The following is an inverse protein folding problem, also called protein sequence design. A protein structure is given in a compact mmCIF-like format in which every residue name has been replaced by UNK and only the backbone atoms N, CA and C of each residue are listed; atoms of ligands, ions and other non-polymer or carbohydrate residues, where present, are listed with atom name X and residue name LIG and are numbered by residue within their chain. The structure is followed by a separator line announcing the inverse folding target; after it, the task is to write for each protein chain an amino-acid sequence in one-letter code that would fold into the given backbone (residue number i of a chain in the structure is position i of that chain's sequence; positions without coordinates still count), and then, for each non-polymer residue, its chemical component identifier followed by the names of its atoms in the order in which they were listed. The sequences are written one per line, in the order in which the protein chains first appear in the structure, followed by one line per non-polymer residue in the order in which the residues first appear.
data_IF_053776704799
#
_entry.id   IF_053776704799
#
_cell.length_a   1.000
_cell.length_b   1.000
_cell.length_c   1.000
_cell.angle_alpha   90.00
_cell.angle_beta   90.00
_cell.angle_gamma   90.00
#
_symmetry.space_group_name_H-M   'P 1'
#
loop_
_entity.id
_entity.type
_entity.pdbx_description
1 polymer ?
#
# COMPACT_ATOMS: atom_id res chain seq x y z
N UNK A 1 -13.66 18.47 8.09
CA UNK A 1 -13.92 17.58 8.42
C UNK A 1 -12.79 16.34 8.51
N UNK A 2 -12.45 15.78 9.54
CA UNK A 2 -11.15 15.19 9.92
C UNK A 2 -11.77 13.23 10.19
N UNK A 3 -10.70 13.31 9.77
CA UNK A 3 -10.71 11.80 9.10
C UNK A 3 -9.46 11.05 9.72
N UNK A 4 -9.70 9.72 10.30
CA UNK A 4 -8.53 8.58 10.25
C UNK A 4 -8.28 7.40 9.41
N UNK A 5 -7.52 6.68 8.75
CA UNK A 5 -7.70 5.60 8.32
C UNK A 5 -6.30 4.94 8.90
N UNK A 6 -6.39 3.54 9.45
CA UNK A 6 -5.58 2.48 10.03
C UNK A 6 -5.48 1.64 8.81
N UNK A 7 -4.05 1.19 8.19
CA UNK A 7 -4.04 0.38 7.49
C UNK A 7 -2.65 -0.87 7.93
N UNK A 8 -3.40 -2.38 8.38
CA UNK A 8 -2.64 -3.29 9.01
C UNK A 8 -2.00 -3.91 7.76
N UNK A 9 -0.85 -3.56 7.29
CA UNK A 9 -0.13 -4.33 6.38
C UNK A 9 0.86 -5.03 7.04
N UNK A 10 1.30 -6.07 6.17
CA UNK A 10 1.75 -6.83 6.53
C UNK A 10 4.05 -6.62 6.95
N UNK A 11 3.97 -5.88 6.55
CA UNK A 11 5.27 -5.08 6.99
C UNK A 11 5.42 -4.22 7.91
N UNK A 12 3.99 -3.10 8.31
CA UNK A 12 4.15 -2.30 9.12
C UNK A 12 2.44 -1.86 9.36
N UNK A 13 1.86 -1.81 10.39
CA UNK A 13 0.98 -0.50 10.82
C UNK A 13 0.98 0.56 10.66
N UNK A 14 0.20 1.26 10.01
CA UNK A 14 -0.20 2.54 9.91
C UNK A 14 -1.44 3.41 10.01
N UNK A 15 -1.02 4.50 10.67
CA UNK A 15 -2.07 5.80 10.85
C UNK A 15 -2.14 6.39 10.10
N UNK A 16 -3.34 7.12 9.23
CA UNK A 16 -3.33 8.38 8.84
C UNK A 16 -3.96 9.08 9.40
N UNK A 17 -3.75 10.51 9.51
CA UNK A 17 -4.95 11.53 9.69
C UNK A 17 -4.97 12.73 9.12
N UNK A 18 -6.33 13.05 8.64
CA UNK A 18 -6.86 13.88 7.46
C UNK A 18 -7.00 14.68 7.53
N UNK A 19 -6.74 16.01 7.17
CA UNK A 19 -7.84 17.25 7.32
C UNK A 19 -8.54 16.89 5.71
N UNK A 20 -9.48 17.19 5.53
CA UNK A 20 -10.42 17.50 4.53
C UNK A 20 -10.95 19.08 4.44
N UNK A 21 -11.13 19.33 3.54
CA UNK A 21 -11.38 21.10 3.49
C UNK A 21 -11.91 20.83 1.75
N UNK A 22 -13.46 21.51 2.35
CA UNK A 22 -14.51 21.88 0.97
C UNK A 22 -14.38 23.06 0.40
N UNK A 23 -13.89 23.33 -0.59
CA UNK A 23 -13.40 24.48 -1.48
C UNK A 23 -14.49 24.83 -2.32
N UNK A 24 -14.40 25.76 -3.38
CA UNK A 24 -14.95 25.83 -4.80
C UNK A 24 -14.94 25.24 -5.79
N UNK A 25 -13.53 24.64 -5.67
CA UNK A 25 -12.95 23.58 -6.48
C UNK A 25 -12.86 22.09 -6.37
N UNK A 26 -13.98 21.48 -5.06
CA UNK A 26 -13.62 20.61 -5.00
C UNK A 26 -13.43 20.28 -3.15
N UNK A 27 -13.44 19.09 -2.99
CA UNK A 27 -12.58 18.52 -1.59
C UNK A 27 -11.39 18.82 -1.70
N UNK A 28 -9.99 19.00 -0.78
CA UNK A 28 -8.54 19.02 -0.43
C UNK A 28 -8.65 18.64 0.66
N UNK A 29 -7.92 17.40 -0.04
CA UNK A 29 -7.07 16.58 1.31
C UNK A 29 -5.92 16.90 1.76
N UNK A 30 -5.40 17.21 3.21
CA UNK A 30 -4.29 17.52 3.63
C UNK A 30 -3.93 16.60 5.06
N UNK A 31 -3.16 15.49 4.63
CA UNK A 31 -2.51 14.52 5.63
C UNK A 31 -1.78 15.71 6.29
N UNK A 32 -1.94 15.35 8.00
CA UNK A 32 -1.86 15.81 8.95
C UNK A 32 -1.18 14.96 9.61
N UNK A 33 -0.58 13.90 9.87
CA UNK A 33 -0.32 12.95 10.33
C UNK A 33 -0.07 11.93 9.46
N UNK A 34 1.38 10.70 9.37
CA UNK A 34 1.54 9.75 9.28
C UNK A 34 1.58 8.87 10.10
N UNK A 35 1.34 8.07 10.99
CA UNK A 35 2.59 7.13 12.02
C UNK A 35 2.41 6.04 11.56
N UNK A 36 3.73 5.31 11.44
CA UNK A 36 3.79 3.86 11.23
C UNK A 36 5.08 3.09 11.60
N UNK A 37 4.34 1.70 12.44
CA UNK A 37 4.96 0.50 13.43
C UNK A 37 4.87 -0.21 12.46
N UNK A 38 6.19 -0.75 12.50
CA UNK A 38 6.74 -2.02 11.92
C UNK A 38 6.84 -3.05 12.61
N UNK A 39 5.42 -3.62 12.84
CA UNK A 39 5.03 -4.74 13.47
C UNK A 39 5.60 -5.97 12.76
N UNK A 40 5.77 -5.83 11.54
CA UNK A 40 5.96 -7.18 10.68
C UNK A 40 5.07 -8.52 10.64
N UNK A 41 3.96 -8.52 10.79
CA UNK A 41 2.59 -9.63 10.50
C UNK A 41 3.01 -10.28 9.96
N UNK A 42 3.60 -9.87 8.90
CA UNK A 42 3.62 -11.26 7.72
C UNK A 42 5.04 -12.04 7.79
N UNK A 43 5.68 -11.91 8.82
CA UNK A 43 6.77 -12.67 8.83
C UNK A 43 6.20 -13.83 9.66
N UNK A 44 5.58 -13.59 10.53
CA UNK A 44 4.55 -14.79 11.11
C UNK A 44 3.76 -15.61 9.96
N UNK A 45 2.87 -14.94 9.92
CA UNK A 45 1.67 -15.32 8.95
C UNK A 45 2.33 -16.37 7.79
N UNK A 46 3.00 -15.76 7.00
CA UNK A 46 3.60 -16.12 5.16
C UNK A 46 4.16 -17.75 6.22
N UNK A 47 5.00 -17.50 6.75
CA UNK A 47 5.83 -18.82 7.62
C UNK A 47 5.42 -19.79 7.87
N UNK A 48 4.32 -19.60 9.27
CA UNK A 48 4.12 -20.24 10.34
C UNK A 48 1.74 -20.49 10.19
N UNK A 49 1.09 -20.03 9.20
CA UNK A 49 0.07 -19.44 8.87
C UNK A 49 -0.77 -18.66 10.39
N UNK A 50 0.27 -18.43 11.48
CA UNK A 50 -0.30 -17.84 12.48
C UNK A 50 0.72 -16.88 13.27
N UNK A 51 0.20 -15.52 13.68
CA UNK A 51 0.42 -14.61 14.34
C UNK A 51 0.86 -14.70 15.29
N UNK A 52 2.30 -14.62 15.70
CA UNK A 52 2.88 -14.75 17.69
C UNK A 52 2.15 -14.38 18.65
N UNK A 53 1.86 -14.64 19.64
CA UNK A 53 1.50 -13.37 21.07
C UNK A 53 2.57 -12.14 21.32
N UNK A 54 3.71 -12.91 20.98
CA UNK A 54 4.73 -11.27 20.32
C UNK A 54 3.96 -10.10 19.85
N UNK A 55 3.90 -10.91 18.78
CA UNK A 55 3.57 -9.38 17.69
C UNK A 55 1.61 -9.13 17.86
N UNK A 56 0.91 -10.36 18.33
CA UNK A 56 -0.58 -9.70 18.64
C UNK A 56 -0.50 -8.77 19.51
N UNK A 57 0.40 -8.71 20.97
CA UNK A 57 0.93 -7.97 21.81
C UNK A 57 1.07 -6.51 21.57
N UNK A 58 2.12 -6.79 20.49
CA UNK A 58 2.65 -5.31 19.92
C UNK A 58 1.61 -4.55 19.13
N UNK A 59 0.59 -5.60 18.25
CA UNK A 59 -0.34 -4.66 17.71
C UNK A 59 -1.41 -4.55 18.19
N UNK A 60 -2.15 -4.40 19.64
CA UNK A 60 -2.98 -4.24 20.30
C UNK A 60 -2.55 -3.06 20.98
N UNK A 61 -1.05 -2.86 21.19
CA UNK A 61 -0.58 -1.75 21.78
C UNK A 61 -0.59 -0.58 20.80
N UNK A 62 0.08 -0.79 19.54
CA UNK A 62 -0.20 -0.01 18.50
C UNK A 62 -1.60 0.66 18.05
N UNK A 63 -2.83 -0.31 18.30
CA UNK A 63 -3.76 0.13 18.01
C UNK A 63 -4.04 0.97 18.73
N UNK A 64 -4.26 0.28 20.45
CA UNK A 64 -4.62 1.03 21.29
C UNK A 64 -4.02 3.02 21.19
N UNK A 65 -2.64 2.97 20.84
CA UNK A 65 -2.25 4.42 20.90
C UNK A 65 -2.43 5.29 19.42
N UNK A 66 -2.87 4.26 18.93
CA UNK A 66 -3.76 4.95 17.14
C UNK A 66 -5.04 5.24 17.83
N UNK A 67 -6.02 5.01 18.51
CA UNK A 67 -7.22 5.25 19.05
C UNK A 67 -6.57 6.50 20.05
N UNK A 68 -6.28 6.18 20.73
CA UNK A 68 -5.60 7.92 21.83
C UNK A 68 -5.56 9.18 20.83
N UNK A 69 -4.79 8.54 19.83
CA UNK A 69 -3.95 9.76 18.70
C UNK A 69 -5.49 10.20 17.66
N UNK A 70 -6.34 9.40 17.65
CA UNK A 70 -7.22 9.67 16.48
C UNK A 70 -8.43 11.01 17.46
N UNK A 71 -8.51 10.25 18.67
CA UNK A 71 -9.31 10.71 20.09
C UNK A 71 -9.08 12.19 20.23
N UNK A 72 -7.55 12.56 20.29
CA UNK A 72 -6.68 13.51 20.56
C UNK A 72 -7.25 14.46 19.33
N UNK A 73 -7.03 14.01 17.73
CA UNK A 73 -7.16 14.67 16.76
C UNK A 73 -8.40 15.18 16.40
N UNK A 74 -9.39 14.35 16.98
CA UNK A 74 -11.22 14.20 17.01
C UNK A 74 -11.47 14.08 15.64
N UNK A 75 -11.08 12.69 15.09
CA UNK A 75 -12.01 12.45 13.79
C UNK A 75 -12.87 12.00 14.44
N UNK A 76 -13.93 12.50 13.22
CA UNK A 76 -15.50 12.18 13.17
C UNK A 76 -15.76 11.09 12.57
N UNK A 77 -14.74 10.21 11.72
CA UNK A 77 -14.81 8.98 11.61
C UNK A 77 -13.11 8.30 11.41
N UNK A 78 -13.11 6.94 11.15
CA UNK A 78 -12.51 6.39 11.09
C UNK A 78 -12.64 4.78 11.05
N UNK A 79 -11.67 4.30 9.89
CA UNK A 79 -11.83 2.96 8.96
C UNK A 79 -10.37 2.11 9.61
N UNK A 80 -10.60 1.18 10.13
CA UNK A 80 -9.39 0.06 10.05
C UNK A 80 -9.25 -1.29 9.51
N UNK A 81 -8.12 -1.59 8.20
CA UNK A 81 -8.16 -2.29 7.27
C UNK A 81 -7.60 -3.46 7.60
N UNK A 82 -7.33 -4.47 8.00
CA UNK A 82 -5.94 -5.71 7.43
C UNK A 82 -6.21 -6.39 6.04
N UNK A 83 -4.52 -6.34 5.68
CA UNK A 83 -4.39 -7.02 3.98
C UNK A 83 -4.04 -8.39 4.33
N UNK A 84 -2.77 -9.11 3.65
CA UNK A 84 -2.08 -10.07 3.34
C UNK A 84 -2.21 -11.15 4.80
N UNK A 85 -1.28 -10.24 5.47
CA UNK A 85 -0.94 -10.66 6.41
C UNK A 85 -1.94 -11.41 7.58
N UNK A 86 -2.76 -10.34 8.15
CA UNK A 86 -4.40 -10.89 8.66
C UNK A 86 -5.30 -12.00 8.04
N UNK A 87 -5.36 -11.91 6.43
CA UNK A 87 -6.06 -12.59 5.82
C UNK A 87 -5.60 -13.80 5.66
N UNK A 88 -4.13 -14.19 6.15
CA UNK A 88 -3.79 -15.57 5.67
C UNK A 88 -2.93 -16.53 7.17
N UNK A 89 -3.57 -15.41 8.29
CA UNK A 89 -3.63 -15.99 9.60
C UNK A 89 -4.76 -17.55 9.77
N UNK A 90 -3.74 -18.61 10.22
CA UNK A 90 -5.17 -19.05 10.88
C UNK A 90 -5.83 -18.52 12.39
N UNK A 91 -5.16 -18.07 12.95
CA UNK A 91 -5.68 -16.89 13.95
C UNK A 91 -6.01 -15.77 13.96
N UNK A 92 -6.36 -15.58 12.79
CA UNK A 92 -7.09 -14.16 12.90
C UNK A 92 -8.24 -13.65 13.29
N UNK A 93 -9.11 -14.35 13.54
CA UNK A 93 -10.45 -14.19 14.07
C UNK A 93 -10.01 -13.47 15.95
N UNK A 94 -8.93 -14.52 16.50
CA UNK A 94 -8.31 -14.31 18.17
C UNK A 94 -7.84 -12.99 18.05
N UNK A 95 -6.94 -12.58 17.06
CA UNK A 95 -6.55 -11.69 16.72
C UNK A 95 -7.55 -9.82 16.73
N UNK A 96 -7.82 -10.24 15.84
CA UNK A 96 -9.28 -9.53 15.87
C UNK A 96 -9.67 -9.16 17.11
N UNK A 97 -10.24 -10.12 17.70
CA UNK A 97 -11.24 -10.16 19.33
C UNK A 97 -10.19 -9.77 19.60
N UNK A 98 -8.80 -9.72 19.88
CA UNK A 98 -7.97 -9.48 21.16
C UNK A 98 -7.72 -7.82 21.14
N UNK A 99 -7.60 -7.59 19.87
CA UNK A 99 -7.43 -5.99 19.47
C UNK A 99 -8.79 -4.97 19.36
N UNK A 100 -9.77 -5.99 19.55
CA UNK A 100 -11.53 -5.27 19.47
C UNK A 100 -11.09 -5.06 21.30
N UNK A 101 -11.10 -5.89 22.22
CA UNK A 101 -11.24 -6.18 23.58
C UNK A 101 -10.08 -5.21 24.28
N UNK A 102 -8.98 -4.63 23.36
CA UNK A 102 -7.88 -4.10 23.92
C UNK A 102 -7.84 -2.79 23.78
N UNK A 103 -8.67 -2.22 22.67
CA UNK A 103 -8.43 -1.19 21.92
C UNK A 103 -10.27 -0.39 21.50
N UNK A 104 -10.93 -1.37 21.84
CA UNK A 104 -12.14 -1.07 21.27
C UNK A 104 -12.27 -0.69 19.55
N UNK A 105 -11.05 -0.97 19.12
CA UNK A 105 -11.09 -0.57 17.44
C UNK A 105 -11.42 -2.02 17.12
N UNK A 106 -12.89 -2.24 15.91
CA UNK A 106 -13.04 -3.33 14.79
C UNK A 106 -11.79 -3.35 13.64
N UNK A 107 -11.44 -4.09 13.40
CA UNK A 107 -10.36 -4.37 12.23
C UNK A 107 -11.15 -5.44 10.87
N UNK A 108 -11.65 -4.57 9.75
CA UNK A 108 -11.95 -5.58 8.73
C UNK A 108 -10.93 -5.91 7.95
N UNK A 109 -10.98 -7.41 7.87
CA UNK A 109 -9.95 -8.07 6.90
C UNK A 109 -10.48 -7.75 5.94
N UNK A 110 -9.74 -7.13 4.97
CA UNK A 110 -10.10 -7.11 3.41
C UNK A 110 -9.23 -8.27 2.31
N UNK A 111 -10.22 -8.27 1.23
CA UNK A 111 -9.74 -9.30 0.01
C UNK A 111 -8.66 -8.03 -1.45
N UNK A 112 -7.92 -9.07 -1.87
CA UNK A 112 -7.27 -7.83 -2.69
C UNK A 112 -8.00 -7.04 -3.71
N UNK A 113 -9.03 -7.54 -3.96
CA UNK A 113 -10.19 -6.60 -5.25
C UNK A 113 -10.65 -5.17 -4.26
N UNK A 114 -10.98 -5.44 -3.11
CA UNK A 114 -11.38 -4.70 -2.04
C UNK A 114 -10.50 -3.87 -1.66
N UNK A 115 -9.19 -4.12 -1.69
CA UNK A 115 -8.11 -3.18 -1.74
C UNK A 115 -7.89 -2.07 -2.88
N UNK A 116 -7.88 -2.98 -3.53
CA UNK A 116 -7.55 -2.40 -5.30
C UNK A 116 -8.52 -1.20 -5.37
N UNK A 117 -9.52 -1.71 -5.38
CA UNK A 117 -11.14 -0.58 -5.34
C UNK A 117 -10.70 0.55 -4.34
N UNK A 118 -10.46 0.28 -3.13
CA UNK A 118 -9.92 1.19 -2.28
C UNK A 118 -8.94 2.20 -2.85
N UNK A 119 -7.78 1.95 -3.21
CA UNK A 119 -7.22 2.72 -3.82
C UNK A 119 -7.38 3.22 -5.11
N UNK A 120 -8.66 2.59 -6.04
CA UNK A 120 -9.36 3.44 -6.97
C UNK A 120 -9.85 4.55 -6.98
N UNK A 121 -10.29 4.58 -5.39
CA UNK A 121 -11.15 5.67 -4.66
C UNK A 121 -10.28 6.90 -4.54
N UNK A 122 -9.06 7.29 -4.39
CA UNK A 122 -8.29 8.10 -4.29
C UNK A 122 -8.15 9.19 -5.49
N UNK A 123 -8.99 9.19 -6.69
CA UNK A 123 -8.93 9.87 -7.66
C UNK A 123 -8.25 9.92 -8.57
N UNK A 124 -7.37 8.97 -8.47
CA UNK A 124 -6.28 8.76 -9.09
C UNK A 124 -6.57 8.83 -10.50
N UNK A 125 -8.08 8.53 -11.19
CA UNK A 125 -8.33 9.12 -12.45
C UNK A 125 -8.31 10.00 -12.77
N UNK A 126 -8.78 10.84 -12.08
CA UNK A 126 -8.54 12.52 -11.95
C UNK A 126 -7.23 13.47 -12.62
N UNK A 127 -5.87 12.31 -12.06
CA UNK A 127 -4.42 13.34 -12.16
C UNK A 127 -3.98 11.77 -13.57
N UNK A 128 -5.16 11.44 -14.08
CA UNK A 128 -5.05 10.37 -15.14
C UNK A 128 -5.13 11.00 -16.59
N UNK A 129 -4.17 11.26 -17.78
CA UNK A 129 -4.86 11.59 -19.05
C UNK A 129 -5.78 10.96 -19.66
N UNK A 130 -7.07 11.74 -20.36
CA UNK A 130 -7.82 11.01 -20.62
C UNK A 130 -7.27 10.10 -22.12
N UNK A 131 -7.62 8.91 -22.20
CA UNK A 131 -7.23 8.29 -23.70
C UNK A 131 -5.49 7.76 -23.49
N UNK A 132 -5.21 7.45 -22.11
CA UNK A 132 -4.06 6.86 -21.89
C UNK A 132 -4.33 5.39 -20.78
N UNK A 133 -3.65 4.74 -21.13
CA UNK A 133 -3.81 3.15 -20.52
C UNK A 133 -2.48 3.49 -19.05
N UNK A 134 -3.19 3.08 -18.23
CA UNK A 134 -2.15 2.48 -17.18
C UNK A 134 -2.07 1.47 -15.71
N UNK A 135 -0.80 0.94 -15.99
CA UNK A 135 -0.80 -0.01 -14.77
C UNK A 135 -0.31 0.11 -13.79
N UNK A 136 -1.25 0.09 -12.52
CA UNK A 136 -1.14 0.60 -11.38
C UNK A 136 -0.73 -0.91 -10.95
N UNK A 137 0.68 -0.77 -9.97
CA UNK A 137 1.32 -1.38 -9.29
C UNK A 137 1.47 -1.33 -7.56
N UNK A 138 0.89 -1.95 -6.99
CA UNK A 138 1.00 -1.75 -5.05
C UNK A 138 2.12 -2.94 -4.91
N UNK A 139 3.24 -2.80 -4.41
CA UNK A 139 3.63 -3.74 -3.58
C UNK A 139 3.94 -3.61 -2.15
N UNK A 140 2.92 -4.89 -1.78
CA UNK A 140 3.13 -4.59 -0.72
C UNK A 140 4.28 -6.25 0.23
N UNK A 141 4.20 -6.64 1.07
CA UNK A 141 4.62 -7.54 2.22
C UNK A 141 4.58 -8.75 1.35
N UNK A 142 3.19 -9.30 1.24
CA UNK A 142 2.63 -10.38 1.30
C UNK A 142 2.11 -10.53 0.24
N UNK A 143 1.88 -9.65 -1.16
CA UNK A 143 1.53 -9.38 -1.86
C UNK A 143 1.32 -8.51 -2.83
N UNK A 144 1.56 -8.43 -4.06
CA UNK A 144 1.20 -7.75 -5.27
C UNK A 144 0.05 -7.57 -6.12
N UNK A 145 -0.41 -5.97 -5.86
CA UNK A 145 -1.82 -5.81 -6.75
C UNK A 145 -1.49 -5.28 -8.16
N UNK A 146 -2.10 -5.73 -9.02
CA UNK A 146 -1.82 -5.41 -10.37
C UNK A 146 -3.56 -4.74 -10.67
N UNK A 147 -3.52 -3.57 -11.26
CA UNK A 147 -4.86 -3.37 -11.81
C UNK A 147 -4.51 -2.28 -12.96
N UNK A 148 -5.43 -2.79 -14.44
CA UNK A 148 -4.96 -2.21 -15.29
C UNK A 148 -6.31 -0.94 -16.08
N UNK A 149 -5.87 -0.16 -15.70
CA UNK A 149 -7.09 1.17 -16.19
C UNK A 149 -6.74 1.64 -17.97
N UNK A 150 -8.02 1.84 -18.38
CA UNK A 150 -7.90 2.67 -19.64
C UNK A 150 -9.57 3.26 -19.61
N UNK A 151 -9.49 4.32 -20.21
CA UNK A 151 -10.02 5.49 -20.31
C UNK A 151 -11.54 5.85 -18.96
N UNK A 152 -10.58 6.11 -18.15
CA UNK A 152 -10.97 6.21 -16.46
C UNK A 152 -11.98 5.09 -15.70
N UNK A 153 -11.32 3.66 -16.32
CA UNK A 153 -11.93 2.47 -16.11
C UNK A 153 -11.49 1.46 -15.63
N UNK A 154 -11.46 0.77 -14.69
CA UNK A 154 -10.65 -0.84 -14.36
C UNK A 154 -10.91 -1.95 -15.55
N UNK A 155 -10.38 -2.28 -16.14
CA UNK A 155 -10.81 -3.08 -16.95
C UNK A 155 -9.76 -4.65 -16.51
N UNK A 156 -8.82 -4.82 -15.93
CA UNK A 156 -8.45 -5.94 -14.93
C UNK A 156 -7.97 -5.39 -13.84
N UNK A 157 -8.31 -6.42 -12.70
CA UNK A 157 -7.59 -6.60 -11.36
C UNK A 157 -7.04 -7.95 -10.78
N UNK A 158 -5.89 -7.98 -10.38
CA UNK A 158 -5.15 -8.85 -9.55
C UNK A 158 -4.62 -8.91 -8.51
N UNK A 159 -4.38 -9.44 -7.22
CA UNK A 159 -4.13 -9.79 -6.55
C UNK A 159 -2.37 -11.21 -6.58
N UNK A 160 -1.42 -10.88 -6.77
CA UNK A 160 -0.62 -12.22 -6.52
C UNK A 160 -0.02 -12.43 -5.03
N UNK A 161 0.15 -13.62 -5.03
CA UNK A 161 1.45 -13.73 -3.71
C UNK A 161 2.58 -14.10 -3.85
N UNK A 162 2.78 -12.70 -4.31
CA UNK A 162 4.12 -12.21 -4.70
C UNK A 162 4.48 -10.45 -3.93
N UNK A 163 4.98 -10.91 -3.02
CA UNK A 163 5.54 -9.57 -1.66
C UNK A 163 6.64 -9.95 -1.06
N UNK A 164 7.05 -8.37 -1.16
CA UNK A 164 8.65 -8.92 -0.38
C UNK A 164 8.72 -9.26 0.56
N UNK A 165 8.17 -9.53 1.28
CA UNK A 165 8.07 -10.49 2.76
C UNK A 165 8.45 -11.73 2.47
N UNK A 166 7.58 -12.40 1.19
CA UNK A 166 7.28 -13.97 1.00
C UNK A 166 8.45 -14.00 0.46
N UNK A 167 9.16 -12.67 -0.93
CA UNK A 167 10.64 -12.69 -1.44
C UNK A 167 11.97 -13.12 -0.81
N UNK A 168 11.51 -12.32 0.67
CA UNK A 168 13.25 -12.63 1.43
C UNK A 168 13.01 -13.53 2.19
N UNK A 169 12.15 -14.47 2.26
CA UNK A 169 12.13 -15.77 2.49
C UNK A 169 11.60 -17.04 1.91
N UNK A 170 12.25 -16.74 0.51
CA UNK A 170 12.22 -17.57 -0.71
C UNK A 170 10.59 -18.25 -1.18
N UNK A 171 9.74 -17.70 -0.83
CA UNK A 171 8.30 -18.20 -0.21
C UNK A 171 7.39 -17.79 -2.13
N UNK A 172 7.93 -17.41 -2.62
CA UNK A 172 7.19 -17.02 -4.04
C UNK A 172 7.92 -18.60 -4.80
N UNK A 173 7.12 -19.32 -5.29
CA UNK A 173 7.97 -20.09 -5.97
C UNK A 173 7.67 -20.22 -7.45
N UNK A 174 8.29 -20.56 -8.43
CA UNK A 174 8.81 -20.42 -9.84
C UNK A 174 7.51 -20.31 -10.48
N UNK A 175 6.61 -21.24 -10.22
CA UNK A 175 5.25 -21.35 -10.76
C UNK A 175 4.49 -19.87 -10.66
N UNK A 176 4.28 -19.54 -9.82
CA UNK A 176 4.07 -18.26 -8.69
C UNK A 176 4.74 -17.23 -9.68
N UNK A 177 5.86 -17.16 -9.78
CA UNK A 177 6.46 -15.79 -10.39
C UNK A 177 6.16 -16.12 -11.35
N UNK A 178 6.11 -17.10 -12.77
CA UNK A 178 6.37 -17.48 -13.84
C UNK A 178 4.56 -16.69 -14.36
N UNK A 179 3.50 -17.41 -13.09
CA UNK A 179 2.21 -16.88 -13.58
C UNK A 179 1.59 -15.67 -13.61
N UNK A 180 2.59 -15.16 -13.09
CA UNK A 180 2.47 -13.46 -12.67
C UNK A 180 2.89 -12.68 -13.89
N UNK A 181 4.52 -13.28 -14.10
CA UNK A 181 4.71 -12.69 -15.65
C UNK A 181 3.84 -12.96 -16.45
N UNK A 182 3.57 -14.14 -16.82
CA UNK A 182 2.72 -14.44 -17.93
C UNK A 182 1.01 -13.75 -17.84
N UNK A 183 0.72 -13.64 -16.82
CA UNK A 183 -0.73 -12.54 -16.67
C UNK A 183 -0.23 -11.14 -17.38
N UNK A 184 0.48 -10.60 -16.49
CA UNK A 184 1.23 -9.48 -17.12
C UNK A 184 1.59 -8.93 -18.71
N UNK A 185 1.96 -9.90 -19.12
CA UNK A 185 2.26 -9.86 -20.40
C UNK A 185 0.96 -10.30 -21.50
N UNK A 186 -0.08 -11.48 -20.85
CA UNK A 186 -1.46 -10.95 -21.60
C UNK A 186 -2.38 -9.93 -21.28
N UNK A 187 -2.25 -9.87 -20.09
CA UNK A 187 -3.75 -8.40 -19.86
C UNK A 187 -3.66 -7.01 -20.39
N UNK A 188 -1.86 -6.92 -20.21
CA UNK A 188 -1.46 -6.04 -20.53
C UNK A 188 -1.67 -5.47 -22.37
N UNK A 189 -1.53 -6.49 -22.84
CA UNK A 189 -0.92 -6.31 -24.25
C UNK A 189 -2.18 -5.24 -25.14
N UNK A 190 -3.54 -5.70 -24.77
CA UNK A 190 -4.36 -4.75 -25.46
C UNK A 190 -4.23 -3.35 -25.61
N UNK A 191 -3.77 -3.02 -24.58
CA UNK A 191 -3.84 -1.54 -24.01
C UNK A 191 -2.40 -0.70 -24.02
N UNK A 192 -1.20 -1.25 -24.71
CA UNK A 192 -0.39 -0.83 -24.60
C UNK A 192 -0.29 0.79 -26.06
N UNK A 193 0.28 1.74 -25.54
CA UNK A 193 1.28 2.00 -25.22
C UNK A 193 0.45 1.96 -23.36
N UNK A 194 1.17 1.61 -22.13
CA UNK A 194 1.05 2.08 -20.94
C UNK A 194 2.18 2.95 -20.14
N UNK A 195 1.77 3.62 -19.17
CA UNK A 195 2.71 4.41 -18.36
C UNK A 195 2.03 3.68 -16.48
N UNK A 196 3.25 2.77 -16.00
CA UNK A 196 3.13 2.44 -14.64
C UNK A 196 2.88 3.77 -13.55
N UNK A 197 1.89 3.08 -12.57
CA UNK A 197 1.62 4.09 -11.09
C UNK A 197 2.44 3.35 -10.09
N UNK A 198 3.16 3.25 -9.45
CA UNK A 198 3.89 2.96 -8.54
C UNK A 198 3.12 3.14 -6.83
N UNK A 199 2.76 2.44 -6.50
CA UNK A 199 2.08 2.58 -5.25
C UNK A 199 3.01 1.47 -3.71
N UNK A 200 3.16 2.12 -2.55
CA UNK A 200 3.82 1.52 -1.31
C UNK A 200 5.36 2.34 -0.97
N UNK A 201 5.00 1.63 0.00
CA UNK A 201 6.11 2.65 0.47
C UNK A 201 7.89 2.57 -0.05
N UNK A 202 8.37 1.15 -0.88
CA UNK A 202 9.26 1.39 -1.23
C UNK A 202 9.36 1.87 -2.45
N UNK A 203 8.44 1.66 -3.21
CA UNK A 203 8.58 2.91 -4.85
C UNK A 203 8.63 4.25 -3.90
N UNK A 204 7.98 4.45 -3.53
CA UNK A 204 8.17 5.93 -2.74
C UNK A 204 9.91 6.36 -2.15
N UNK A 205 10.18 5.66 -1.43
CA UNK A 205 11.79 5.28 -1.52
C UNK A 205 12.89 5.83 -2.40
N UNK A 206 12.56 4.54 -3.21
CA UNK A 206 13.47 4.79 -4.71
C UNK A 206 13.46 5.93 -5.41
N UNK A 207 12.09 6.25 -5.28
CA UNK A 207 11.52 7.96 -5.86
C UNK A 207 12.54 9.12 -5.47
N UNK A 208 12.56 9.24 -4.05
CA UNK A 208 13.17 9.58 -3.14
C UNK A 208 14.94 9.71 -3.49
N UNK A 209 15.51 8.63 -3.36
CA UNK A 209 16.56 8.25 -4.15
C UNK A 209 16.76 8.40 -5.26
N UNK A 210 15.99 9.05 -6.00
CA UNK A 210 16.15 8.94 -7.27
C UNK A 210 16.41 10.23 -7.63
N UNK A 211 16.64 11.33 -6.44
CA UNK A 211 16.59 12.82 -6.60
C UNK A 211 15.72 13.40 -7.49
N UNK A 212 13.92 13.17 -8.07
CA UNK A 212 13.75 13.27 -8.27
C UNK A 212 12.41 14.81 -7.77
N UNK A 213 12.34 15.37 -8.85
CA UNK A 213 11.43 16.47 -8.87
C UNK A 213 9.98 15.69 -8.61
N UNK A 214 9.01 16.24 -7.91
CA UNK A 214 7.57 15.50 -7.91
C UNK A 214 6.89 15.72 -9.29
N UNK A 215 6.28 14.94 -9.23
CA UNK A 215 5.69 14.75 -10.55
C UNK A 215 6.25 14.23 -11.76
N UNK A 216 7.71 13.97 -12.12
CA UNK A 216 8.47 13.29 -12.64
C UNK A 216 8.41 12.25 -12.53
N UNK A 217 8.06 10.79 -13.87
CA UNK A 217 7.65 9.63 -13.81
C UNK A 217 9.83 9.28 -13.44
N UNK A 218 9.67 8.27 -13.05
CA UNK A 218 10.90 7.45 -12.82
C UNK A 218 11.14 6.54 -14.33
N UNK A 219 12.55 6.51 -14.71
CA UNK A 219 12.49 5.72 -15.79
C UNK A 219 12.93 3.85 -15.24
N UNK A 220 13.02 3.02 -16.06
CA UNK A 220 13.02 1.91 -16.04
C UNK A 220 14.59 1.31 -15.59
N UNK A 221 15.35 2.20 -16.31
CA UNK A 221 16.45 2.23 -16.25
C UNK A 221 17.06 3.01 -14.94
N UNK A 222 16.44 4.07 -14.36
CA UNK A 222 16.94 4.55 -13.17
C UNK A 222 16.72 3.38 -11.50
N UNK A 223 15.46 2.80 -11.97
CA UNK A 223 15.55 1.97 -10.95
C UNK A 223 16.39 0.71 -10.83
N UNK A 224 16.52 0.21 -11.97
CA UNK A 224 17.71 -0.54 -12.32
C UNK A 224 19.01 -0.03 -12.08
N UNK A 225 19.40 1.15 -12.12
CA UNK A 225 20.94 1.81 -11.52
C UNK A 225 20.44 1.79 -9.69
N UNK A 226 19.52 2.28 -9.27
CA UNK A 226 19.00 2.13 -8.28
C UNK A 226 19.07 0.79 -7.47
N UNK A 227 18.55 -0.15 -8.09
CA UNK A 227 18.69 -1.88 -8.10
C UNK A 227 20.46 -2.30 -7.78
N UNK A 228 20.70 -2.05 -8.56
CA UNK A 228 22.18 -2.66 -8.53
C UNK A 228 23.05 -1.71 -7.44
N UNK A 229 22.91 -0.41 -7.38
CA UNK A 229 23.49 0.29 -6.63
C UNK A 229 22.74 -0.11 -5.00
N UNK A 230 21.92 -0.37 -4.87
CA UNK A 230 21.55 -1.50 -3.09
C UNK A 230 21.87 -2.61 -3.25
N UNK A 231 22.27 -3.21 -4.32
CA UNK A 231 22.83 -4.59 -4.33
C UNK A 231 24.35 -4.32 -3.48
N UNK A 232 24.56 -3.52 -3.96
CA UNK A 232 26.40 -3.62 -3.65
C UNK A 232 26.52 -2.95 -1.75
N UNK A 233 25.37 -2.99 -1.58
CA UNK A 233 25.45 -2.03 -0.16
C UNK A 233 25.20 -3.31 0.84
N UNK A 234 25.68 -3.67 1.88
CA UNK A 234 24.68 -4.71 2.84
C UNK A 234 23.68 -4.25 3.82
N UNK A 235 22.95 -4.88 4.17
CA UNK A 235 21.81 -4.24 4.89
C UNK A 235 22.22 -3.33 5.97
N UNK A 236 23.50 -3.38 6.79
CA UNK A 236 23.79 -2.40 8.05
C UNK A 236 23.95 -1.58 7.05
N UNK A 237 24.82 -1.24 6.00
CA UNK A 237 25.12 -0.40 5.12
C UNK A 237 23.88 0.69 4.73
N UNK A 238 23.02 0.15 4.08
CA UNK A 238 21.75 0.44 4.09
C UNK A 238 21.42 1.17 4.73
N UNK A 239 21.11 0.75 6.21
CA UNK A 239 20.13 1.58 7.17
C UNK A 239 21.48 3.17 7.67
N UNK A 240 22.86 2.47 7.74
CA UNK A 240 23.39 3.34 8.67
C UNK A 240 24.02 4.96 7.36
N UNK A 241 24.24 4.12 6.59
CA UNK A 241 24.68 5.02 5.29
C UNK A 241 23.60 5.71 4.41
N UNK A 242 22.46 5.23 4.02
CA UNK A 242 21.63 5.41 2.81
C UNK A 242 20.05 5.53 3.74
N UNK A 243 20.19 5.97 4.65
CA UNK A 243 19.20 6.06 6.08
C UNK A 243 17.97 5.67 5.24
N UNK A 244 17.81 4.05 5.42
CA UNK A 244 16.77 3.20 5.52
C UNK A 244 16.24 2.95 6.58
N UNK A 245 15.10 2.79 6.94
CA UNK A 245 14.45 2.33 8.18
C UNK A 245 14.74 0.56 8.01
N UNK A 246 15.21 0.23 9.42
CA UNK A 246 15.75 -1.64 9.39
C UNK A 246 14.63 -2.28 8.38
N UNK A 247 13.64 -1.92 9.30
CA UNK A 247 12.56 -2.34 8.59
C UNK A 247 12.03 -2.59 7.02
N UNK A 248 12.98 -1.82 6.09
CA UNK A 248 12.65 -1.34 5.11
C UNK A 248 13.91 -1.69 3.97
N UNK A 249 15.21 -2.20 4.90
CA UNK A 249 16.56 -1.60 4.10
C UNK A 249 16.45 -3.57 3.49
N UNK A 250 16.15 -4.46 4.60
CA UNK A 250 16.18 -5.62 3.43
C UNK A 250 14.77 -5.66 2.36
N UNK A 251 14.10 -5.27 2.76
CA UNK A 251 12.81 -5.66 1.79
C UNK A 251 12.86 -4.25 0.23
N UNK A 252 13.39 -3.62 0.64
CA UNK A 252 13.74 -2.78 -0.44
C UNK A 252 14.74 -3.38 -2.02
N UNK A 253 15.20 -4.32 -1.69
CA UNK A 253 15.43 -5.04 -2.42
C UNK A 253 14.79 -6.22 -3.79
N UNK A 254 13.86 -6.92 -3.11
CA UNK A 254 12.66 -7.58 -3.02
C UNK A 254 11.83 -6.50 -4.05
N UNK A 255 11.34 -5.82 -3.48
CA UNK A 255 10.52 -4.47 -3.51
C UNK A 255 10.94 -4.35 -5.26
N UNK A 256 12.38 -3.69 -5.18
CA UNK A 256 12.63 -3.24 -6.76
C UNK A 256 12.65 -4.40 -7.51
N UNK A 257 13.04 -5.65 -7.42
CA UNK A 257 12.89 -6.77 -8.44
C UNK A 257 11.32 -6.63 -8.93
N UNK A 258 10.47 -6.87 -7.94
CA UNK A 258 9.17 -6.67 -8.55
C UNK A 258 8.71 -5.53 -9.23
N UNK A 259 9.23 -4.48 -9.11
CA UNK A 259 8.48 -3.22 -10.24
C UNK A 259 9.64 -3.29 -11.23
N UNK A 260 10.87 -4.11 -11.43
CA UNK A 260 11.58 -4.14 -12.33
C UNK A 260 11.23 -5.07 -13.41
N UNK A 261 10.48 -5.92 -12.77
CA UNK A 261 9.97 -7.18 -13.35
C UNK A 261 8.48 -7.48 -14.12
N UNK A 262 7.54 -6.70 -13.14
CA UNK A 262 6.34 -5.95 -14.03
C UNK A 262 6.57 -5.24 -15.07
N UNK A 263 7.39 -4.05 -14.68
CA UNK A 263 7.60 -2.60 -16.31
C UNK A 263 8.16 -3.61 -17.07
N UNK A 264 9.43 -4.70 -16.80
CA UNK A 264 9.58 -5.24 -18.00
C UNK A 264 8.80 -6.23 -19.09
N UNK A 265 7.89 -7.13 -18.07
CA UNK A 265 7.25 -7.79 -18.45
C UNK A 265 5.81 -7.17 -19.40
N UNK A 266 5.43 -5.68 -18.71
CA UNK A 266 4.59 -5.31 -19.53
C UNK A 266 5.05 -4.05 -20.67
N UNK A 267 6.41 -4.10 -20.98
CA UNK A 267 6.96 -3.05 -21.46
C UNK A 267 6.67 -1.46 -21.53
N UNK A 268 7.23 -1.74 -20.05
CA UNK A 268 7.10 -0.19 -19.69
C UNK A 268 8.49 0.53 -19.58
N UNK A 269 8.42 1.84 -19.66
CA UNK A 269 9.56 2.24 -19.79
C UNK A 269 9.38 3.33 -18.53
N UNK A 270 8.36 4.12 -17.88
CA UNK A 270 8.03 4.96 -17.26
C UNK A 270 7.44 4.65 -16.23
N UNK A 271 7.78 5.05 -14.93
CA UNK A 271 6.61 4.86 -13.51
C UNK A 271 6.69 6.37 -12.93
N UNK A 272 4.88 6.32 -12.64
CA UNK A 272 4.71 8.14 -11.85
C UNK A 272 4.44 6.99 -10.26
N UNK A 273 4.76 8.09 -9.57
CA UNK A 273 4.98 7.66 -7.59
C UNK A 273 4.48 9.25 -7.10
N UNK A 274 2.59 8.95 -7.22
CA UNK A 274 1.91 9.93 -6.83
C UNK A 274 1.85 9.89 -5.13
N UNK A 275 2.61 8.95 -4.87
CA UNK A 275 2.77 9.06 -2.83
C UNK A 275 1.44 8.75 -2.04
N UNK A 276 0.45 7.87 -2.61
CA UNK A 276 -0.83 7.90 -2.21
C UNK A 276 -0.80 6.28 -2.21
N UNK A 277 -1.74 5.53 -1.51
CA UNK A 277 -1.76 4.09 -0.95
C UNK A 277 -3.08 3.96 -0.08
N UNK A 278 -3.15 2.82 0.11
CA UNK A 278 -4.66 2.24 1.03
C UNK A 278 -5.29 3.28 2.04
N UNK A 279 -4.18 3.77 2.96
CA UNK A 279 -4.88 4.97 3.88
C UNK A 279 -5.67 6.24 3.22
N UNK A 280 -5.31 6.46 1.99
CA UNK A 280 -5.30 7.74 1.57
C UNK A 280 -6.64 7.14 0.93
N UNK A 281 -6.99 6.22 0.33
CA UNK A 281 -8.27 5.32 -0.51
C UNK A 281 -9.25 5.38 0.91
N UNK A 282 -8.92 4.79 2.05
CA UNK A 282 -9.77 4.97 3.20
C UNK A 282 -10.04 6.20 3.36
N UNK A 283 -9.44 7.12 3.39
CA UNK A 283 -10.03 8.35 3.54
C UNK A 283 -10.88 9.00 3.01
N UNK A 284 -10.42 8.82 1.66
CA UNK A 284 -12.19 9.12 0.21
C UNK A 284 -12.89 8.46 0.24
N UNK A 285 -12.96 7.20 0.65
CA UNK A 285 -14.70 6.43 1.05
C UNK A 285 -15.08 7.24 2.41
N UNK A 286 -14.69 7.92 3.33
CA UNK A 286 -15.26 8.14 4.34
C UNK A 286 -15.63 9.25 4.48
N UNK A 287 -14.84 9.84 3.68
CA UNK A 287 -15.31 11.89 3.59
C UNK A 287 -16.71 11.36 2.19
N UNK A 288 -16.27 10.48 1.36
CA UNK A 288 -17.66 10.36 0.28
C UNK A 288 -18.69 9.74 1.45
N UNK A 289 -18.75 8.54 2.13
CA UNK A 289 -19.75 8.61 3.18
C UNK A 289 -20.37 9.80 3.68
N UNK A 290 -19.74 10.48 4.44
CA UNK A 290 -20.26 11.47 5.27
C UNK A 290 -20.80 12.59 4.25
N UNK A 291 -20.17 12.90 2.89
CA UNK A 291 -20.82 13.88 2.18
C UNK A 291 -21.97 13.51 1.81
N UNK A 292 -22.60 12.32 1.09
CA UNK A 292 -23.53 11.39 0.86
C UNK A 292 -24.78 11.08 2.00
N UNK A 293 -24.28 11.46 3.54
CA UNK A 293 -25.46 11.39 4.48
C UNK A 293 -26.29 12.90 4.43
N UNK A 294 -27.55 12.81 4.39
CA UNK A 294 -28.34 13.82 4.63
C UNK A 294 -28.13 14.33 6.04
N UNK A 295 -27.60 15.95 5.73
CA UNK A 295 -27.77 16.83 7.58
C UNK A 295 -28.66 16.23 7.90
N UNK A 296 -28.75 15.23 9.18
CA UNK A 296 -29.62 15.83 10.17
C UNK A 296 -29.00 17.20 10.71
N UNK A 297 -30.22 17.74 10.28
CA UNK A 297 -30.80 19.21 10.73
C UNK A 297 -30.78 19.14 12.34
N UNK A 298 -29.72 19.33 13.22
CA UNK A 298 -29.77 19.34 14.64
C UNK A 298 -30.60 21.21 14.71
N UNK A 299 -31.79 21.01 15.07
CA UNK A 299 -33.03 21.95 15.44
C UNK A 299 -32.21 22.25 16.56
#
# INVERSE_FOLDING_TARGET
MKFAAIDIGSNAVRLLLCNVHETYDGPVFKKAELVRMPIRLGEDSFRFKVISEEKIEQLCKAIKAFKLLIDVFGAIDFWACATSAMREADNKEEVIKRVYDYSGINIDVIDGKTEAQIIYSNHIAEHLEPNQSYLYIDVGGGSTELTIFADGHILNSQSFNVGTIRMLHDQVSKDTWNSFKEWIKEKTRPYKPLIAIGSGGNINKLFKMADRKENKPLTIEKIRELYEFLKLHSLEERVMQLGLNPDRADVIIPATKIFLSTMKAAEIDRIIVPQIGLSDGIIHILYERHRNMPELKLY
#
